data_IF_080135277080
#
_entry.id   IF_080135277080
#
_cell.length_a   1.000
_cell.length_b   1.000
_cell.length_c   1.000
_cell.angle_alpha   90.00
_cell.angle_beta   90.00
_cell.angle_gamma   90.00
#
_symmetry.space_group_name_H-M   'P 1'
#
loop_
_entity.id
_entity.type
_entity.pdbx_description
1 polymer ?
#
# COMPACT_ATOMS: atom_id res chain seq x y z
N UNK A 1 -11.98 17.16 7.64
CA UNK A 1 -11.21 16.68 7.78
C UNK A 1 -11.08 15.16 8.07
N UNK A 2 -10.70 14.15 7.29
CA UNK A 2 -10.58 12.76 8.11
C UNK A 2 -9.41 12.59 8.72
N UNK A 3 -9.52 12.50 9.93
CA UNK A 3 -8.06 12.13 10.94
C UNK A 3 -7.84 11.16 9.29
N UNK A 4 -6.62 11.39 9.82
CA UNK A 4 -5.60 10.14 8.79
C UNK A 4 -5.78 8.34 9.53
N UNK A 5 -5.69 8.80 10.84
CA UNK A 5 -5.79 7.35 11.74
C UNK A 5 -7.20 7.02 11.85
N UNK A 6 -8.63 7.71 11.51
CA UNK A 6 -9.45 7.17 11.24
C UNK A 6 -9.91 6.35 9.79
N UNK A 7 -9.04 6.78 8.31
CA UNK A 7 -8.54 6.72 7.48
C UNK A 7 -8.45 5.19 7.14
N UNK A 8 -6.98 5.20 8.24
CA UNK A 8 -6.68 3.88 8.52
C UNK A 8 -7.55 2.25 8.86
N UNK A 9 -8.11 3.42 10.07
CA UNK A 9 -8.87 2.37 11.00
C UNK A 9 -10.21 1.77 9.74
N UNK A 10 -10.59 3.04 8.77
CA UNK A 10 -11.52 2.08 8.25
C UNK A 10 -11.80 1.39 7.23
N UNK A 11 -9.96 1.49 6.79
CA UNK A 11 -9.73 0.50 5.65
C UNK A 11 -9.56 -0.70 6.25
N UNK A 12 -8.66 -1.08 7.53
CA UNK A 12 -9.13 -2.09 8.78
C UNK A 12 -10.58 -2.47 8.58
N UNK A 13 -11.29 -2.13 8.95
CA UNK A 13 -12.54 -2.32 9.16
C UNK A 13 -12.90 -3.14 7.88
N UNK A 14 -12.98 -2.44 6.95
CA UNK A 14 -13.25 -2.72 5.29
C UNK A 14 -12.95 -3.79 4.98
N UNK A 15 -11.28 -3.93 5.15
CA UNK A 15 -10.53 -5.65 4.97
C UNK A 15 -10.96 -6.90 5.54
N UNK A 16 -11.56 -6.17 7.21
CA UNK A 16 -12.49 -7.65 7.98
C UNK A 16 -13.29 -7.81 7.68
N UNK A 17 -14.06 -7.07 7.34
CA UNK A 17 -15.73 -7.16 7.21
C UNK A 17 -15.91 -8.44 5.53
N UNK A 18 -14.90 -7.95 5.15
CA UNK A 18 -14.79 -8.86 3.60
C UNK A 18 -13.51 -9.83 3.62
N UNK A 19 -13.17 -10.29 4.75
CA UNK A 19 -12.35 -11.09 5.00
C UNK A 19 -10.95 -11.40 4.49
N UNK A 20 -10.59 -10.34 3.97
CA UNK A 20 -9.42 -10.22 3.68
C UNK A 20 -7.91 -10.60 4.72
N UNK A 21 -8.37 -10.24 5.94
CA UNK A 21 -7.40 -10.34 7.31
C UNK A 21 -6.92 -11.99 6.97
N UNK A 22 -7.78 -13.01 7.28
CA UNK A 22 -7.98 -14.25 7.57
C UNK A 22 -8.24 -15.34 6.78
N UNK A 23 -8.85 -14.45 5.11
CA UNK A 23 -9.15 -15.25 3.93
C UNK A 23 -8.13 -14.76 2.69
N UNK A 24 -7.33 -14.45 2.99
CA UNK A 24 -5.50 -14.18 2.59
C UNK A 24 -4.35 -14.24 3.23
N UNK A 25 -3.70 -14.34 2.24
CA UNK A 25 -2.11 -14.36 3.14
C UNK A 25 -1.26 -13.39 2.73
N UNK A 26 -0.04 -12.96 3.39
CA UNK A 26 0.80 -11.91 3.47
C UNK A 26 1.52 -12.09 2.17
N UNK A 27 1.57 -13.40 1.56
CA UNK A 27 2.07 -13.16 0.31
C UNK A 27 1.12 -12.84 -1.03
N UNK A 28 0.31 -13.53 -0.62
CA UNK A 28 -1.07 -12.95 -1.95
C UNK A 28 -1.07 -11.64 -1.95
N UNK A 29 -1.46 -10.74 -0.40
CA UNK A 29 -1.62 -9.26 -0.44
C UNK A 29 0.06 -8.55 -0.88
N UNK A 30 0.73 -9.51 -1.16
CA UNK A 30 1.92 -9.23 -1.17
C UNK A 30 2.17 -8.92 -3.03
N UNK A 31 1.58 -9.82 -3.47
CA UNK A 31 1.48 -10.11 -4.89
C UNK A 31 0.16 -9.12 -5.44
N UNK A 32 -0.31 -8.46 -4.72
CA UNK A 32 -1.45 -7.36 -5.00
C UNK A 32 -0.80 -6.09 -4.77
N UNK A 33 0.02 -6.13 -3.60
CA UNK A 33 0.77 -4.78 -3.81
C UNK A 33 2.04 -4.77 -5.05
N UNK A 34 2.63 -5.74 -5.81
CA UNK A 34 3.60 -5.61 -6.73
C UNK A 34 2.66 -5.17 -8.02
N UNK A 35 0.98 -5.83 -8.14
CA UNK A 35 0.49 -4.96 -9.01
C UNK A 35 0.29 -3.68 -9.02
N UNK A 36 -0.13 -3.07 -7.83
CA UNK A 36 -0.27 -1.72 -7.80
C UNK A 36 0.75 -1.17 -8.09
N UNK A 37 1.60 -1.47 -7.35
CA UNK A 37 3.27 -0.69 -7.57
C UNK A 37 3.83 -0.35 -8.95
N UNK A 38 3.09 -1.57 -10.31
CA UNK A 38 3.35 -1.90 -11.41
C UNK A 38 2.41 -0.72 -12.11
N UNK A 39 1.83 -0.57 -11.57
CA UNK A 39 0.45 0.68 -11.72
C UNK A 39 1.24 1.98 -12.08
N UNK A 40 1.87 2.18 -10.54
CA UNK A 40 2.41 3.25 -10.19
C UNK A 40 3.93 3.76 -11.55
N UNK A 41 4.26 2.51 -11.38
CA UNK A 41 5.34 2.18 -12.29
C UNK A 41 5.18 3.35 -13.85
N UNK A 42 3.94 2.32 -14.40
CA UNK A 42 3.61 2.61 -15.45
C UNK A 42 3.06 4.33 -15.30
N UNK A 43 2.43 4.61 -14.40
CA UNK A 43 2.10 6.01 -14.47
C UNK A 43 3.39 7.23 -14.63
N UNK A 44 4.28 6.63 -13.88
CA UNK A 44 5.49 7.42 -13.94
C UNK A 44 6.24 7.38 -15.31
N UNK A 45 6.32 6.35 -15.85
CA UNK A 45 6.70 6.36 -17.08
C UNK A 45 6.70 7.12 -18.15
N UNK A 46 4.96 7.17 -17.96
CA UNK A 46 3.82 8.13 -19.23
C UNK A 46 3.73 9.58 -18.58
N UNK A 47 4.41 9.64 -17.54
CA UNK A 47 4.28 11.46 -16.86
C UNK A 47 2.59 11.13 -16.60
N UNK A 48 1.55 10.31 -16.37
CA UNK A 48 0.57 10.31 -15.99
C UNK A 48 0.25 10.69 -14.55
N UNK A 49 -0.33 11.65 -14.02
CA UNK A 49 -0.40 12.55 -12.91
C UNK A 49 -1.60 12.11 -12.22
N UNK A 50 -2.99 11.28 -12.83
CA UNK A 50 -3.70 10.76 -12.39
C UNK A 50 -3.84 9.45 -11.97
N UNK A 51 -3.45 8.68 -13.03
CA UNK A 51 -2.63 7.38 -12.67
C UNK A 51 -1.74 6.98 -12.08
N UNK A 52 -0.89 7.95 -11.39
CA UNK A 52 -0.42 8.17 -10.23
C UNK A 52 -0.48 8.38 -8.50
N UNK A 53 -1.47 9.17 -8.68
CA UNK A 53 -2.20 9.78 -7.77
C UNK A 53 -3.12 8.31 -7.62
N UNK A 54 -3.89 7.80 -8.43
CA UNK A 54 -4.79 6.74 -8.17
C UNK A 54 -3.81 5.32 -7.85
N UNK A 55 -2.41 4.67 -7.97
CA UNK A 55 -1.71 3.83 -8.12
C UNK A 55 -0.72 4.04 -6.40
N UNK A 56 -0.48 5.14 -6.06
CA UNK A 56 -0.24 5.52 -4.64
C UNK A 56 -1.10 5.22 -3.53
N UNK A 57 -2.29 5.95 -3.98
CA UNK A 57 -3.95 5.00 -3.15
C UNK A 57 -4.14 3.77 -2.75
N UNK A 58 -3.64 3.24 -4.23
CA UNK A 58 -4.43 1.78 -4.11
C UNK A 58 -3.38 0.96 -3.24
N UNK A 59 -1.65 1.32 -3.69
CA UNK A 59 -0.69 1.05 -2.99
C UNK A 59 -0.70 1.15 -1.67
N UNK A 60 -1.10 1.84 -0.82
CA UNK A 60 -1.13 2.32 0.39
C UNK A 60 -2.42 1.71 0.75
N UNK A 61 -3.40 1.60 0.37
CA UNK A 61 -4.55 0.91 1.01
C UNK A 61 -4.02 -0.98 1.29
N UNK A 62 -2.99 -1.48 0.50
CA UNK A 62 -2.89 -3.16 0.10
C UNK A 62 -1.37 -2.84 1.07
N UNK A 63 -1.14 -1.79 1.79
CA UNK A 63 -0.24 -2.29 2.47
C UNK A 63 -0.75 -1.83 3.96
N UNK A 64 -1.48 -0.93 4.34
CA UNK A 64 -2.35 -1.26 5.50
C UNK A 64 -2.79 -2.74 5.88
N UNK A 65 -3.60 -3.51 4.47
CA UNK A 65 -4.21 -4.38 4.78
C UNK A 65 -3.31 -5.40 4.99
N UNK A 66 -1.91 -5.15 4.21
CA UNK A 66 -0.67 -6.39 4.76
C UNK A 66 0.04 -6.15 6.16
N UNK A 67 0.12 -4.74 5.96
CA UNK A 67 0.03 -4.54 7.95
C UNK A 67 -0.26 -4.95 9.21
N UNK A 68 -1.81 -5.00 8.51
CA UNK A 68 -3.02 -5.58 9.07
C UNK A 68 -2.83 -7.45 9.30
N UNK A 69 -2.56 -7.87 8.71
CA UNK A 69 -2.19 -9.37 8.23
C UNK A 69 -0.82 -9.87 9.19
N UNK A 70 -0.18 -9.04 9.31
CA UNK A 70 0.72 -9.07 10.14
C UNK A 70 0.64 -9.17 11.53
N UNK A 71 -0.14 -8.40 11.92
CA UNK A 71 -0.85 -8.25 12.83
C UNK A 71 0.37 -6.95 13.59
N UNK A 72 0.57 -6.08 12.69
CA UNK A 72 1.57 -5.11 13.06
C UNK A 72 0.79 -3.79 13.31
N UNK A 73 1.40 -2.95 14.20
CA UNK A 73 0.95 -1.22 14.20
C UNK A 73 0.86 -0.66 12.85
N UNK A 74 -0.13 -0.16 12.76
CA UNK A 74 -0.13 0.80 11.29
C UNK A 74 0.10 2.35 11.61
N UNK A 75 0.96 2.96 13.04
CA UNK A 75 1.49 4.42 13.39
C UNK A 75 2.95 4.36 12.65
N UNK A 76 3.66 3.42 12.27
CA UNK A 76 4.62 3.62 11.12
C UNK A 76 4.32 3.78 9.80
N UNK A 77 3.36 3.87 9.68
CA UNK A 77 3.04 4.39 8.50
C UNK A 77 2.49 5.74 7.95
N UNK A 78 1.82 6.22 9.08
CA UNK A 78 1.72 7.73 9.50
C UNK A 78 3.09 8.71 9.52
N UNK A 79 3.94 7.94 10.48
CA UNK A 79 5.47 8.04 10.49
C UNK A 79 6.68 7.97 9.47
N UNK A 80 6.56 7.15 8.50
CA UNK A 80 6.73 6.90 7.19
C UNK A 80 5.89 8.25 6.07
N UNK A 81 4.89 8.25 5.99
CA UNK A 81 4.12 9.10 5.19
C UNK A 81 4.98 10.89 6.05
N UNK A 82 4.90 10.91 6.86
CA UNK A 82 5.17 12.46 7.54
C UNK A 82 6.70 12.58 7.74
N UNK A 83 7.38 11.59 7.63
CA UNK A 83 8.79 12.14 7.58
C UNK A 83 9.21 12.25 6.04
N UNK A 84 8.50 12.32 4.84
CA UNK A 84 9.07 13.34 4.19
C UNK A 84 9.48 14.62 3.44
N UNK A 85 10.72 14.69 3.23
CA UNK A 85 11.08 15.70 3.20
C UNK A 85 10.99 16.54 1.12
N UNK A 86 11.14 17.75 1.04
CA UNK A 86 11.17 18.20 0.04
C UNK A 86 12.13 17.25 -1.16
N UNK A 87 11.67 16.78 -1.86
CA UNK A 87 13.00 15.37 -2.58
C UNK A 87 13.44 16.18 -3.87
N UNK A 88 14.91 16.09 -3.60
CA UNK A 88 16.37 16.48 -4.44
C UNK A 88 16.32 15.70 -5.60
N UNK A 89 15.47 14.47 -5.64
CA UNK A 89 15.98 13.15 -6.43
C UNK A 89 14.81 13.11 -7.20
N UNK A 90 14.97 12.49 -8.62
CA UNK A 90 14.20 12.27 -9.55
C UNK A 90 13.02 10.86 -9.20
N UNK A 91 12.24 10.98 -9.99
CA UNK A 91 11.04 9.93 -10.02
C UNK A 91 11.69 8.56 -10.28
N UNK A 92 12.52 8.55 -11.31
CA UNK A 92 12.99 6.98 -11.75
C UNK A 92 14.28 6.74 -10.65
N UNK A 93 14.78 7.68 -9.90
CA UNK A 93 15.80 7.29 -8.87
C UNK A 93 14.84 6.26 -7.92
N UNK A 94 13.90 7.31 -7.34
CA UNK A 94 12.86 7.17 -6.29
C UNK A 94 11.71 5.38 -6.42
N UNK A 95 11.30 5.43 -8.09
CA UNK A 95 10.79 4.25 -8.21
C UNK A 95 12.02 3.22 -8.24
N UNK A 96 13.21 3.42 -8.21
CA UNK A 96 14.31 1.98 -8.05
C UNK A 96 14.57 1.52 -7.02
N UNK A 97 14.31 2.93 -6.03
CA UNK A 97 14.96 2.46 -4.47
C UNK A 97 13.04 1.74 -3.90
N UNK A 98 12.25 2.56 -4.05
CA UNK A 98 10.88 1.28 -4.30
C UNK A 98 11.12 0.07 -4.09
N UNK A 99 11.27 0.07 -5.46
CA UNK A 99 11.55 -1.54 -6.19
C UNK A 99 12.59 -2.33 -5.03
N UNK A 100 13.66 -1.47 -4.53
CA UNK A 100 14.62 -2.49 -3.75
C UNK A 100 13.57 -3.00 -2.70
N UNK A 101 13.64 -1.81 -1.88
CA UNK A 101 12.32 -2.13 -0.78
C UNK A 101 11.44 -3.10 -1.01
N UNK A 102 10.70 -3.40 -2.04
CA UNK A 102 9.78 -4.50 -2.10
C UNK A 102 10.98 -6.00 -2.46
N UNK A 103 11.48 -5.55 -2.61
CA UNK A 103 12.73 -6.46 -3.34
C UNK A 103 13.11 -7.51 -1.69
N UNK A 104 13.81 -6.56 -0.92
CA UNK A 104 14.03 -7.01 0.65
C UNK A 104 12.63 -7.60 1.15
N UNK A 105 11.30 -6.86 1.00
CA UNK A 105 10.23 -7.58 1.71
C UNK A 105 9.97 -9.10 1.25
N UNK A 106 10.01 -9.23 -0.39
CA UNK A 106 9.86 -10.35 -0.90
C UNK A 106 10.73 -11.51 -0.23
N UNK A 107 12.29 -11.08 -0.07
CA UNK A 107 13.29 -11.93 0.43
C UNK A 107 12.60 -12.15 1.98
N UNK A 108 12.00 -11.44 2.77
CA UNK A 108 11.30 -11.47 4.14
C UNK A 108 10.28 -12.11 4.46
N UNK A 109 9.06 -12.38 3.42
CA UNK A 109 8.23 -12.68 3.34
C UNK A 109 8.46 -14.50 3.20
N UNK A 110 9.57 -14.90 2.35
CA UNK A 110 9.65 -16.26 2.14
C UNK A 110 10.20 -16.93 3.26
N UNK A 111 10.74 -16.15 3.90
CA UNK A 111 11.24 -16.82 5.06
C UNK A 111 10.87 -16.55 6.48
N UNK A 112 10.18 -16.16 6.81
CA UNK A 112 8.71 -15.78 8.04
C UNK A 112 7.95 -16.43 8.59
N UNK A 113 8.96 -17.08 9.73
CA UNK A 113 8.45 -17.91 10.78
C UNK A 113 8.65 -17.29 12.07
N UNK A 114 8.95 -15.82 12.44
CA UNK A 114 8.62 -15.50 13.69
C UNK A 114 7.66 -14.27 13.76
N UNK A 115 7.52 -13.83 15.18
CA UNK A 115 7.12 -12.63 15.37
C UNK A 115 7.67 -11.09 15.08
N UNK A 116 9.41 -11.46 14.90
CA UNK A 116 10.18 -10.75 14.62
C UNK A 116 10.85 -10.02 13.27
N UNK A 117 10.49 -11.32 12.67
CA UNK A 117 10.57 -11.29 11.01
C UNK A 117 8.93 -10.56 10.25
N UNK A 118 7.80 -10.69 11.00
CA UNK A 118 6.57 -10.06 10.84
C UNK A 118 6.54 -8.33 10.75
N UNK A 119 7.72 -8.15 12.22
CA UNK A 119 7.72 -6.53 12.33
C UNK A 119 8.57 -5.61 11.44
N UNK A 120 9.86 -6.65 11.11
CA UNK A 120 11.04 -6.13 10.27
C UNK A 120 10.38 -6.22 8.41
N UNK A 121 9.40 -7.21 8.38
CA UNK A 121 8.85 -6.59 7.12
C UNK A 121 7.95 -5.45 7.13
N UNK A 122 6.76 -5.51 8.15
CA UNK A 122 5.70 -4.38 8.36
C UNK A 122 7.29 -2.29 8.34
N UNK A 123 8.23 -2.62 8.97
CA UNK A 123 9.28 -1.61 8.83
C UNK A 123 9.40 -1.27 7.18
N UNK A 124 9.75 -2.70 6.50
CA UNK A 124 9.95 -2.32 5.61
C UNK A 124 8.81 -2.04 4.14
N UNK A 125 7.68 -2.26 4.59
CA UNK A 125 6.52 -1.84 3.98
C UNK A 125 6.15 -0.57 3.91
N UNK A 126 6.24 0.02 5.81
CA UNK A 126 6.60 1.42 5.45
C UNK A 126 7.74 2.41 4.76
N UNK A 127 8.43 1.93 4.80
CA UNK A 127 9.97 2.34 4.09
C UNK A 127 9.49 2.59 2.57
N UNK A 128 8.48 1.63 2.15
CA UNK A 128 8.12 1.81 0.73
C UNK A 128 6.97 3.42 1.14
N UNK A 129 6.25 3.27 1.76
CA UNK A 129 5.37 4.29 2.12
C UNK A 129 5.72 5.22 1.92
N UNK A 130 7.27 5.74 2.46
CA UNK A 130 7.56 6.55 2.11
C UNK A 130 8.26 7.08 0.88
N UNK A 131 8.92 6.19 0.26
CA UNK A 131 9.19 6.81 -1.25
C UNK A 131 8.03 7.01 -1.90
N UNK A 132 6.85 6.17 -2.12
CA UNK A 132 5.98 6.65 -2.85
C UNK A 132 5.08 8.00 -2.53
N UNK A 133 5.65 8.45 -1.12
CA UNK A 133 5.08 9.75 -0.83
C UNK A 133 5.85 10.77 -1.53
N UNK A 134 7.15 10.52 -1.56
CA UNK A 134 7.82 11.01 -1.74
C UNK A 134 7.49 11.59 -3.28
N UNK A 135 7.23 10.53 -4.53
CA UNK A 135 6.53 10.47 -5.47
C UNK A 135 5.46 11.20 -6.01
N UNK A 136 4.34 11.49 -4.69
CA UNK A 136 3.07 12.34 -4.84
C UNK A 136 3.87 13.64 -4.58
N UNK A 137 5.02 13.74 -3.62
CA UNK A 137 4.95 15.34 -3.51
C UNK A 137 6.18 15.68 -4.62
N UNK A 138 6.69 15.13 -5.54
CA UNK A 138 7.07 15.50 -6.82
C UNK A 138 6.82 15.69 -7.39
N UNK A 139 5.07 15.36 -7.84
CA UNK A 139 4.00 15.57 -8.64
C UNK A 139 3.27 16.79 -7.84
N UNK A 140 3.41 17.12 -6.60
CA UNK A 140 2.74 18.07 -6.22
C UNK A 140 1.01 17.34 -5.93
N UNK A 141 0.84 16.19 -5.51
CA UNK A 141 -0.09 15.36 -4.99
C UNK A 141 0.01 15.49 -3.63
N UNK A 142 -1.40 15.61 -2.67
CA UNK A 142 -1.27 15.49 -1.48
C UNK A 142 -1.71 13.78 -1.01
N UNK A 143 -0.84 13.61 -0.29
CA UNK A 143 -0.38 11.88 -0.03
C UNK A 143 -1.89 11.55 0.18
N UNK A 144 -2.60 11.78 1.24
CA UNK A 144 -3.99 11.71 1.95
C UNK A 144 -4.92 12.13 1.45
N UNK A 145 -4.97 12.77 -0.06
CA UNK A 145 -5.86 13.08 -0.64
C UNK A 145 -5.71 11.46 -1.89
N UNK A 146 -5.09 11.31 -2.32
CA UNK A 146 -4.64 9.51 -2.72
C UNK A 146 -5.16 8.54 -2.11
N UNK A 147 -4.85 8.78 -0.90
CA UNK A 147 -5.50 7.40 0.18
C UNK A 147 -7.00 7.27 0.56
N UNK A 148 -7.70 8.60 0.70
CA UNK A 148 -9.14 8.87 0.66
C UNK A 148 -9.40 8.76 -0.99
N UNK A 149 -8.89 8.91 -1.53
CA UNK A 149 -10.10 8.28 -3.18
C UNK A 149 -9.83 7.34 -3.44
N UNK A 150 -8.87 6.88 -3.10
CA UNK A 150 -8.80 4.94 -3.11
C UNK A 150 -9.62 4.01 -2.08
N UNK A 151 -9.86 4.49 -0.87
CA UNK A 151 -11.03 4.40 -0.23
C UNK A 151 -11.87 4.82 -0.58
N UNK A 152 -12.14 5.51 -1.09
CA UNK A 152 -13.73 6.22 -1.32
C UNK A 152 -14.07 5.34 -3.02
N UNK A 153 -13.11 4.32 -3.61
CA UNK A 153 -13.81 3.35 -4.96
C UNK A 153 -14.21 1.96 -4.18
N UNK A 154 -13.41 2.07 -2.68
CA UNK A 154 -13.03 0.45 -2.59
C UNK A 154 -14.17 0.46 -1.78
N UNK A 155 -15.00 1.85 -0.69
CA UNK A 155 -15.39 0.97 0.33
C UNK A 155 -16.91 0.55 0.52
N UNK A 156 -17.80 0.56 -0.75
CA UNK A 156 -18.87 -0.04 -0.91
C UNK A 156 -19.02 -0.93 -1.92
N UNK A 157 -17.47 -1.84 -2.31
CA UNK A 157 -17.46 -2.31 -3.27
C UNK A 157 -17.94 -3.50 -2.35
N UNK A 158 -18.77 -4.62 -3.30
CA UNK A 158 -19.43 -6.11 -3.10
C UNK A 158 -18.61 -7.10 -3.86
N UNK A 159 -18.36 -8.23 -3.60
CA UNK A 159 -17.32 -9.16 -3.92
C UNK A 159 -17.08 -10.18 -3.01
N UNK A 160 -16.42 -11.69 -2.88
CA UNK A 160 -16.65 -12.62 -2.56
C UNK A 160 -15.13 -13.22 -2.35
N UNK A 161 -14.16 -13.65 -1.39
CA UNK A 161 -13.22 -14.66 -1.52
C UNK A 161 -13.02 -15.54 -2.21
N UNK A 162 -12.21 -15.72 -3.47
CA UNK A 162 -11.97 -16.74 -4.04
C UNK A 162 -10.56 -17.31 -4.71
N UNK A 163 -10.07 -18.38 -4.16
CA UNK A 163 -8.64 -19.21 -3.62
C UNK A 163 -8.02 -17.48 -3.30
N UNK A 164 -8.77 -17.21 -2.13
CA UNK A 164 -7.36 -15.88 -1.29
C UNK A 164 -7.29 -14.70 -1.92
N UNK A 165 -8.15 -14.15 -2.70
CA UNK A 165 -7.84 -13.12 -3.83
C UNK A 165 -9.44 -12.40 -3.33
N UNK A 166 -9.83 -11.72 -3.36
CA UNK A 166 -11.26 -10.84 -3.30
C UNK A 166 -11.46 -10.77 -4.29
N UNK A 167 -12.55 -10.91 -5.11
CA UNK A 167 -12.74 -10.83 -6.41
C UNK A 167 -14.18 -10.08 -6.32
N UNK A 168 -14.35 -8.67 -7.09
CA UNK A 168 -15.47 -7.82 -7.14
C UNK A 168 -16.33 -8.69 -7.79
N UNK A 169 -17.88 -8.54 -7.22
CA UNK A 169 -19.01 -8.83 -7.83
C UNK A 169 -19.01 -8.82 -9.17
N UNK A 170 -18.70 -7.46 -9.99
CA UNK A 170 -18.94 -7.57 -11.14
C UNK A 170 -17.96 -8.65 -12.37
N UNK A 171 -17.18 -9.26 -11.07
CA UNK A 171 -15.83 -9.88 -11.69
C UNK A 171 -16.29 -11.64 -11.92
N UNK A 172 -17.79 -11.35 -11.52
CA UNK A 172 -17.63 -13.13 -11.04
C UNK A 172 -18.24 -14.12 -11.93
#
# INVERSE_FOLDING_TARGET
MTDLTQLIKNIENWAEARNLIEGSTPKKQFIKLMEEFGELCAGIARNDKEKIKDSIGDCSVVVIILTEQLKANNLGFITAYKATDFPTENNEIICLRASGVLGNASNLLMYMTSSESKYRLAETLFRFIYYISKIALNFELNFESCLISAYNEIKDRKGRMINGVFVKEGDL
#
